data_IF_002044859338
#
_entry.id   IF_002044859338
#
_cell.length_a   1.000
_cell.length_b   1.000
_cell.length_c   1.000
_cell.angle_alpha   90.00
_cell.angle_beta   90.00
_cell.angle_gamma   90.00
#
_symmetry.space_group_name_H-M   'P 1'
#
loop_
_entity.id
_entity.type
_entity.pdbx_description
1 polymer ?
#
# COMPACT_ATOMS: atom_id res chain seq x y z
N UNK A 1 14.52 -23.53 -3.18
CA UNK A 1 12.75 -23.07 -2.31
C UNK A 1 13.02 -21.67 -2.17
N UNK A 2 12.58 -20.83 -3.26
CA UNK A 2 12.54 -19.77 -2.42
C UNK A 2 11.86 -18.46 -3.64
N UNK A 3 11.39 -19.05 -3.92
CA UNK A 3 9.93 -18.64 -5.11
C UNK A 3 8.54 -18.59 -4.10
N UNK A 4 8.67 -17.73 -3.46
CA UNK A 4 7.74 -17.30 -2.61
C UNK A 4 8.03 -16.44 -1.70
N UNK A 5 9.12 -15.49 -1.90
CA UNK A 5 9.03 -13.62 -1.66
C UNK A 5 8.22 -13.24 -2.06
N UNK A 6 7.17 -13.49 -1.35
CA UNK A 6 5.33 -12.94 -1.59
C UNK A 6 5.79 -11.31 -1.90
N UNK A 7 5.21 -10.83 -2.74
CA UNK A 7 5.31 -9.34 -3.83
C UNK A 7 4.53 -9.28 -2.19
N UNK A 8 5.02 -8.16 -1.31
CA UNK A 8 4.89 -7.32 -0.33
C UNK A 8 4.03 -6.28 -0.58
N UNK A 9 2.43 -6.36 0.34
CA UNK A 9 1.30 -5.44 -0.81
C UNK A 9 1.95 -3.69 -0.76
N UNK A 10 2.05 -3.44 -1.89
CA UNK A 10 2.20 -1.92 -2.25
C UNK A 10 1.58 -1.48 -2.68
N UNK A 11 0.90 -0.30 -1.76
CA UNK A 11 -0.27 0.63 -1.97
C UNK A 11 0.22 2.15 -2.18
N UNK A 12 -0.17 2.73 -3.02
CA UNK A 12 -0.19 4.10 -3.93
C UNK A 12 -1.42 4.88 -3.20
N UNK A 13 -0.81 6.23 -2.29
CA UNK A 13 -2.01 7.27 -1.61
C UNK A 13 -1.59 7.88 -2.68
N UNK A 14 -2.57 8.76 -2.99
CA UNK A 14 -2.53 10.17 -3.29
C UNK A 14 -2.88 10.90 -2.25
N UNK A 15 -2.53 12.00 -2.11
CA UNK A 15 -2.79 13.00 -0.35
C UNK A 15 -2.86 14.23 -0.93
N UNK A 16 -3.17 15.04 -0.67
CA UNK A 16 -3.16 16.79 -1.04
C UNK A 16 -1.52 16.84 0.04
N UNK A 17 -1.61 16.40 1.94
CA UNK A 17 -0.43 16.57 2.07
C UNK A 17 0.76 15.45 2.42
N UNK A 18 1.58 14.96 0.87
CA UNK A 18 2.12 14.01 0.92
C UNK A 18 3.19 13.83 2.46
N UNK A 19 3.88 14.90 2.40
CA UNK A 19 4.73 14.86 3.54
C UNK A 19 4.25 14.25 5.35
N UNK A 20 2.84 15.07 5.22
CA UNK A 20 2.27 14.75 6.54
C UNK A 20 1.77 13.66 6.96
N UNK A 21 1.30 13.03 5.71
CA UNK A 21 0.60 11.94 5.45
C UNK A 21 2.03 10.21 5.52
N UNK A 22 3.08 10.48 4.88
CA UNK A 22 4.20 9.87 5.42
C UNK A 22 4.87 9.81 6.45
N UNK A 23 4.52 10.87 7.57
CA UNK A 23 4.90 11.00 8.57
C UNK A 23 4.10 10.16 9.10
N UNK A 24 2.90 10.08 9.31
CA UNK A 24 1.78 9.41 10.29
C UNK A 24 2.13 7.79 9.79
N UNK A 25 2.02 7.51 8.29
CA UNK A 25 2.15 6.57 7.88
C UNK A 25 3.78 5.65 8.48
N UNK A 26 5.55 6.41 8.85
CA UNK A 26 6.17 6.22 9.39
C UNK A 26 6.09 5.68 10.67
N UNK A 27 4.82 5.97 11.10
CA UNK A 27 4.21 5.28 12.66
C UNK A 27 3.70 4.06 12.29
N UNK A 28 2.94 3.85 11.63
CA UNK A 28 2.55 2.64 11.23
C UNK A 28 3.20 1.31 11.66
N UNK A 29 2.61 0.67 12.19
CA UNK A 29 3.35 -0.81 12.62
C UNK A 29 2.77 -1.99 11.50
N UNK A 30 4.32 -2.57 10.52
CA UNK A 30 4.35 -3.85 9.93
C UNK A 30 4.36 -2.14 8.27
N UNK A 31 4.79 -1.26 8.67
CA UNK A 31 5.12 -0.60 7.14
C UNK A 31 7.01 -0.52 7.35
N UNK A 32 7.11 -1.37 5.78
CA UNK A 32 8.78 -1.49 5.39
C UNK A 32 9.27 -0.46 5.02
N UNK A 33 8.54 0.63 3.74
CA UNK A 33 8.93 1.54 2.99
C UNK A 33 8.43 2.19 2.83
N UNK A 34 8.48 3.62 2.66
CA UNK A 34 7.81 4.27 2.45
C UNK A 34 8.28 5.21 1.34
N UNK A 35 7.68 6.04 0.10
CA UNK A 35 8.21 6.35 -0.86
C UNK A 35 7.40 7.74 -0.88
N UNK A 36 7.41 8.97 -0.40
CA UNK A 36 6.78 10.41 -1.39
C UNK A 36 6.97 10.64 -2.36
N UNK A 37 6.80 10.71 -3.51
CA UNK A 37 6.27 10.95 -4.74
C UNK A 37 5.97 12.26 -5.30
N UNK A 38 5.84 13.87 -4.71
CA UNK A 38 5.56 14.66 -5.10
C UNK A 38 3.82 14.90 -4.50
N UNK A 39 3.22 13.68 -5.17
CA UNK A 39 1.48 13.92 -4.98
C UNK A 39 0.69 12.73 -4.87
N UNK A 40 1.91 11.71 -4.35
CA UNK A 40 1.29 10.60 -3.84
C UNK A 40 2.59 9.75 -3.46
N UNK A 41 2.58 8.91 -1.71
CA UNK A 41 2.85 8.13 -1.08
C UNK A 41 3.09 6.60 -1.80
N UNK A 42 3.79 6.00 -2.14
CA UNK A 42 4.22 4.48 -2.22
C UNK A 42 4.38 4.30 -0.48
N UNK A 43 3.50 3.28 0.05
CA UNK A 43 3.54 2.51 1.39
C UNK A 43 4.36 1.08 0.42
N UNK A 44 4.96 0.25 1.36
CA UNK A 44 5.31 -1.47 1.41
C UNK A 44 5.33 -2.01 2.94
N UNK A 45 4.61 -2.91 2.82
CA UNK A 45 4.38 -4.20 3.71
C UNK A 45 2.68 -4.28 4.29
N UNK A 46 2.34 -2.79 4.08
CA UNK A 46 0.72 -2.87 4.87
C UNK A 46 -0.27 -2.64 3.34
N UNK A 47 -1.71 -3.12 3.92
CA UNK A 47 -2.91 -3.19 3.30
C UNK A 47 -3.56 -1.82 2.99
N UNK A 48 -4.33 -1.96 2.19
CA UNK A 48 -4.64 -0.22 1.69
C UNK A 48 -5.73 -0.03 2.83
N UNK A 49 -6.75 -0.84 3.33
CA UNK A 49 -7.54 -0.59 4.28
C UNK A 49 -6.83 -0.36 6.05
N UNK A 50 -5.78 -0.82 5.84
CA UNK A 50 -4.96 -0.76 7.05
C UNK A 50 -4.82 0.86 7.02
N UNK A 51 -3.68 1.22 6.24
CA UNK A 51 -3.45 2.44 5.46
C UNK A 51 -4.56 3.40 5.78
N UNK A 52 -5.70 3.22 5.06
CA UNK A 52 -6.89 4.36 5.29
C UNK A 52 -7.36 4.25 6.46
N UNK A 53 -7.39 3.76 7.35
CA UNK A 53 -7.72 3.39 8.84
C UNK A 53 -6.96 4.47 9.64
N UNK A 54 -5.58 4.31 9.43
CA UNK A 54 -4.63 5.19 9.94
C UNK A 54 -4.93 6.37 9.64
N UNK A 55 -4.81 6.69 7.98
CA UNK A 55 -5.03 8.15 7.41
C UNK A 55 -5.95 8.82 8.02
N UNK A 56 -7.86 8.41 8.53
CA UNK A 56 -8.72 8.87 8.62
C UNK A 56 -8.65 9.05 10.31
N UNK A 57 -7.98 8.47 10.76
CA UNK A 57 -7.82 8.74 12.61
C UNK A 57 -6.63 9.59 12.99
N UNK A 58 -5.60 9.94 11.88
CA UNK A 58 -5.14 11.27 11.89
C UNK A 58 -5.91 12.68 11.15
N UNK A 59 -7.10 12.31 10.57
CA UNK A 59 -7.35 13.42 9.67
C UNK A 59 -6.94 13.77 8.68
N UNK A 60 -5.99 12.98 8.16
CA UNK A 60 -5.96 12.72 6.58
C UNK A 60 -7.02 12.08 5.61
N UNK A 61 -7.58 12.97 4.53
CA UNK A 61 -8.27 12.08 3.85
C UNK A 61 -7.56 12.27 2.40
N UNK A 62 -7.49 10.79 1.97
CA UNK A 62 -6.63 10.50 0.23
C UNK A 62 -7.66 10.80 -0.25
N UNK A 63 -7.28 11.27 -1.49
CA UNK A 63 -7.85 11.76 -2.62
C UNK A 63 -7.65 10.37 -3.30
N UNK A 64 -6.59 9.40 -3.58
CA UNK A 64 -6.59 8.61 -4.44
C UNK A 64 -5.87 7.60 -2.82
N UNK A 65 -6.45 6.13 -3.83
CA UNK A 65 -5.28 4.61 -2.74
C UNK A 65 -5.89 3.76 -3.72
N UNK A 66 -4.69 3.51 -4.37
CA UNK A 66 -4.60 2.55 -5.47
C UNK A 66 -3.47 1.43 -4.70
N UNK A 67 -3.99 0.88 -4.22
CA UNK A 67 -3.03 -1.16 -3.62
C UNK A 67 -2.94 -1.58 -4.85
N UNK A 68 -1.43 -1.69 -5.33
CA UNK A 68 -0.75 -2.68 -6.56
C UNK A 68 -1.34 -3.78 -6.24
N UNK A 69 -1.91 -4.53 -6.04
CA UNK A 69 -1.93 -6.34 -6.06
C UNK A 69 -1.64 -6.57 -7.03
N UNK A 70 0.00 -7.51 -7.02
CA UNK A 70 1.12 -7.95 -7.61
C UNK A 70 0.48 -8.99 -8.35
N UNK A 71 -0.83 -9.29 -8.50
CA UNK A 71 -1.14 -10.45 -8.81
C UNK A 71 -2.56 -10.64 -10.13
N UNK A 72 -1.91 -10.28 -11.27
CA UNK A 72 -2.55 -10.74 -12.55
C UNK A 72 -2.46 -12.27 -12.94
N UNK A 73 -1.33 -12.71 -12.59
CA UNK A 73 -0.83 -14.05 -13.08
C UNK A 73 -1.11 -15.03 -12.04
N UNK A 74 -1.65 -14.62 -10.64
CA UNK A 74 -2.03 -15.70 -10.02
C UNK A 74 -3.43 -15.81 -10.01
N UNK A 75 -3.90 -15.12 -10.55
CA UNK A 75 -5.52 -15.34 -10.61
C UNK A 75 -6.20 -16.02 -12.23
N UNK A 76 -4.99 -16.12 -12.81
CA UNK A 76 -5.11 -17.32 -14.10
C UNK A 76 -4.69 -18.55 -13.96
N UNK A 77 -3.97 -19.37 -12.53
CA UNK A 77 -3.45 -20.52 -12.84
C UNK A 77 -5.16 -20.68 -11.69
N UNK A 78 -5.51 -20.31 -10.77
CA UNK A 78 -6.36 -20.82 -10.05
C UNK A 78 -7.82 -21.43 -10.94
N UNK A 79 -7.98 -21.00 -12.68
CA UNK A 79 -8.73 -21.03 -12.90
C UNK A 79 -8.77 -22.37 -14.18
N UNK A 80 -7.90 -22.63 -14.20
CA UNK A 80 -6.81 -23.39 -14.91
C UNK A 80 -6.70 -24.68 -14.53
N UNK A 81 -6.71 -24.93 -13.41
CA UNK A 81 -6.27 -26.00 -12.58
C UNK A 81 -7.56 -26.86 -12.29
N UNK A 82 -8.26 -28.10 -12.61
CA UNK A 82 -8.05 -28.43 -13.81
C UNK A 82 -9.61 -28.95 -13.88
#
# INVERSE_FOLDING_TARGET
DDLLNGSKPTVRVGVAAPAAAARVLQSLPGVESIQSNGSSILVKGVESQVIMSHLLQHNIIPTELTAQKSDLESLFMDVTAP
#
